data_IF_223597533910
#
_entry.id   IF_223597533910
#
_cell.length_a   1.000
_cell.length_b   1.000
_cell.length_c   1.000
_cell.angle_alpha   90.00
_cell.angle_beta   90.00
_cell.angle_gamma   90.00
#
_symmetry.space_group_name_H-M   'P 1'
#
loop_
_entity.id
_entity.type
_entity.pdbx_description
1 polymer ?
#
# COMPACT_ATOMS: atom_id res chain seq x y z
N UNK A 1 -10.52 -5.60 -76.00
CA UNK A 1 -10.56 -7.07 -76.66
C UNK A 1 -8.85 -6.57 -76.68
N UNK A 2 -7.94 -7.18 -75.79
CA UNK A 2 -6.79 -6.71 -76.26
C UNK A 2 -6.31 -8.47 -76.66
N UNK A 3 -5.82 -8.65 -77.97
CA UNK A 3 -5.03 -9.56 -78.67
C UNK A 3 -4.21 -10.52 -78.22
N UNK A 4 -4.16 -11.84 -77.16
CA UNK A 4 -3.36 -12.47 -76.62
C UNK A 4 -2.38 -13.11 -77.94
N UNK A 5 -1.17 -12.25 -78.27
CA UNK A 5 -0.35 -13.14 -79.22
C UNK A 5 0.71 -14.09 -78.42
N UNK A 6 0.95 -15.13 -79.27
CA UNK A 6 1.66 -16.32 -78.61
C UNK A 6 2.89 -16.14 -77.60
N UNK A 7 3.67 -14.87 -77.66
CA UNK A 7 4.49 -14.38 -76.91
C UNK A 7 3.90 -13.65 -76.02
N UNK A 8 3.98 -13.80 -74.25
CA UNK A 8 2.91 -13.12 -73.46
C UNK A 8 3.29 -11.94 -73.15
N UNK A 9 2.83 -10.66 -74.06
CA UNK A 9 3.18 -9.58 -73.75
C UNK A 9 2.02 -8.90 -74.55
N UNK A 10 1.18 -7.80 -73.54
CA UNK A 10 0.13 -7.08 -73.58
C UNK A 10 0.69 -5.57 -73.64
N UNK A 11 -0.02 -5.25 -74.47
CA UNK A 11 -0.52 -3.55 -74.45
C UNK A 11 -1.37 -2.50 -73.62
N UNK A 12 -0.73 -1.90 -72.64
CA UNK A 12 -2.03 -1.05 -71.75
C UNK A 12 -2.17 -0.16 -72.41
N UNK A 13 -3.54 0.80 -71.67
CA UNK A 13 -4.01 1.76 -73.10
C UNK A 13 -2.84 2.80 -72.90
N UNK A 14 -1.90 2.85 -72.55
CA UNK A 14 -0.47 4.19 -72.61
C UNK A 14 0.10 3.46 -73.45
N UNK A 15 0.10 2.27 -74.19
CA UNK A 15 0.89 2.21 -75.55
C UNK A 15 2.14 1.53 -74.41
N UNK A 16 2.23 0.94 -73.55
CA UNK A 16 3.36 0.24 -73.04
C UNK A 16 3.53 -1.63 -73.24
N UNK A 17 4.37 -1.66 -73.29
CA UNK A 17 4.71 -2.76 -73.11
C UNK A 17 4.82 -3.74 -72.05
N UNK A 18 3.85 -4.49 -71.49
CA UNK A 18 3.85 -5.09 -70.28
C UNK A 18 4.01 -6.96 -70.60
N UNK A 19 4.84 -7.52 -69.86
CA UNK A 19 4.33 -9.11 -69.68
C UNK A 19 3.33 -9.51 -68.86
N UNK A 20 2.55 -8.51 -68.08
CA UNK A 20 1.60 -9.29 -67.53
C UNK A 20 0.02 -8.14 -67.82
N UNK A 21 -0.89 -8.95 -67.85
CA UNK A 21 -2.21 -8.65 -68.36
C UNK A 21 -2.43 -7.59 -67.39
N UNK A 22 -2.76 -6.27 -67.97
CA UNK A 22 -3.52 -4.81 -67.46
C UNK A 22 -4.39 -5.10 -66.24
N UNK A 23 -5.13 -5.94 -66.34
CA UNK A 23 -6.02 -6.18 -65.36
C UNK A 23 -5.53 -6.95 -64.05
N UNK A 24 -4.81 -7.86 -64.63
CA UNK A 24 -4.05 -8.70 -63.61
C UNK A 24 -3.35 -7.75 -62.72
N UNK A 25 -2.40 -7.34 -63.20
CA UNK A 25 -1.46 -6.29 -62.33
C UNK A 25 -1.47 -5.03 -61.89
N UNK A 26 -3.19 -4.30 -62.39
CA UNK A 26 -4.10 -3.62 -61.70
C UNK A 26 -4.95 -3.94 -60.02
N UNK A 27 -5.38 -5.41 -60.44
CA UNK A 27 -6.16 -5.99 -59.02
C UNK A 27 -4.93 -6.84 -58.46
N UNK A 28 -3.46 -6.73 -58.78
CA UNK A 28 -2.68 -7.35 -57.49
C UNK A 28 -2.04 -6.10 -56.83
N UNK A 29 -2.03 -5.27 -57.47
CA UNK A 29 -1.49 -3.81 -56.63
C UNK A 29 -2.66 -3.14 -55.72
N UNK A 30 -4.15 -3.42 -56.31
CA UNK A 30 -4.74 -2.95 -55.34
C UNK A 30 -5.09 -4.05 -54.16
N UNK A 31 -4.82 -5.31 -54.43
CA UNK A 31 -4.75 -6.22 -53.37
C UNK A 31 -3.50 -6.44 -52.14
N UNK A 32 -2.45 -5.83 -52.89
CA UNK A 32 -1.17 -5.46 -52.27
C UNK A 32 -1.48 -4.50 -51.34
N UNK A 33 -2.26 -3.35 -51.85
CA UNK A 33 -2.78 -2.25 -50.91
C UNK A 33 -3.47 -2.45 -49.57
N UNK A 34 -3.98 -3.19 -50.19
CA UNK A 34 -5.26 -3.75 -49.00
C UNK A 34 -5.00 -4.63 -48.43
N UNK A 35 -3.42 -5.28 -48.24
CA UNK A 35 -2.72 -6.14 -47.74
C UNK A 35 -1.98 -5.15 -46.73
N UNK A 36 -1.44 -3.97 -47.43
CA UNK A 36 -0.39 -3.60 -46.65
C UNK A 36 -1.28 -2.51 -45.52
N UNK A 37 -2.47 -1.93 -46.04
CA UNK A 37 -3.29 -1.47 -44.40
C UNK A 37 -3.79 -2.30 -43.66
N UNK A 38 -4.11 -3.36 -43.92
CA UNK A 38 -4.63 -4.76 -43.39
C UNK A 38 -3.63 -4.95 -42.26
N UNK A 39 -2.18 -5.09 -42.56
CA UNK A 39 -1.56 -5.37 -41.34
C UNK A 39 -0.71 -3.98 -40.57
N UNK A 40 -1.02 -2.59 -41.33
CA UNK A 40 -0.86 -1.70 -40.26
C UNK A 40 -1.99 -1.72 -39.66
N UNK A 41 -3.15 -1.76 -39.51
CA UNK A 41 -4.28 -1.87 -38.54
C UNK A 41 -3.72 -3.14 -37.48
N UNK A 42 -3.59 -4.06 -38.10
CA UNK A 42 -3.08 -5.08 -37.20
C UNK A 42 -1.96 -4.35 -35.97
N UNK A 43 -1.31 -4.07 -36.75
CA UNK A 43 0.49 -3.60 -35.87
C UNK A 43 -0.75 -2.54 -35.07
N UNK A 44 -1.53 -1.81 -35.22
CA UNK A 44 -1.98 -0.35 -34.64
C UNK A 44 -2.74 -1.10 -32.86
N UNK A 45 -3.48 -2.10 -33.90
CA UNK A 45 -4.15 -2.96 -32.67
C UNK A 45 -3.23 -3.74 -31.49
N UNK A 46 -2.23 -4.36 -31.98
CA UNK A 46 -1.35 -5.38 -31.36
C UNK A 46 -1.07 -4.11 -30.21
N UNK A 47 -0.54 -3.00 -30.96
CA UNK A 47 -0.11 -2.14 -29.68
C UNK A 47 -1.04 -1.24 -28.56
N UNK A 48 -1.94 -1.19 -28.90
CA UNK A 48 -3.27 -0.91 -28.36
C UNK A 48 -3.59 -1.59 -26.86
N UNK A 49 -3.64 -2.88 -27.50
CA UNK A 49 -3.72 -4.32 -26.39
C UNK A 49 -2.01 -4.58 -25.37
N UNK A 50 -1.18 -4.32 -26.09
CA UNK A 50 0.14 -4.39 -25.44
C UNK A 50 0.04 -2.56 -24.36
N UNK A 51 -0.78 -1.69 -24.88
CA UNK A 51 -0.77 -0.90 -23.99
C UNK A 51 -1.95 -1.29 -22.50
N UNK A 52 -2.55 -1.37 -23.03
CA UNK A 52 -4.07 -2.31 -21.94
C UNK A 52 -3.63 -3.59 -20.95
N UNK A 53 -2.88 -3.93 -21.72
CA UNK A 53 -1.86 -5.46 -21.05
C UNK A 53 -1.03 -5.09 -19.84
N UNK A 54 0.27 -3.36 -20.20
CA UNK A 54 0.66 -2.87 -19.10
C UNK A 54 -0.24 -2.08 -18.00
N UNK A 55 -1.55 -1.62 -18.42
CA UNK A 55 -2.21 -1.03 -17.73
C UNK A 55 -3.03 -2.01 -16.86
N UNK A 56 -3.47 -2.57 -16.89
CA UNK A 56 -3.66 -3.98 -15.98
C UNK A 56 -2.75 -4.44 -15.05
N UNK A 57 -1.77 -4.33 -15.61
CA UNK A 57 -0.55 -4.77 -14.34
C UNK A 57 -0.18 -4.21 -13.55
N UNK A 58 -0.22 -2.79 -13.88
CA UNK A 58 -0.17 -1.75 -13.00
C UNK A 58 -1.29 -1.61 -11.70
N UNK A 59 -2.48 -1.59 -12.85
CA UNK A 59 -3.56 -1.81 -11.70
C UNK A 59 -3.96 -2.70 -10.98
N UNK A 60 -3.19 -4.41 -11.29
CA UNK A 60 -3.20 -5.07 -10.52
C UNK A 60 -2.06 -4.97 -9.48
N UNK A 61 -0.24 -4.58 -9.02
CA UNK A 61 -0.06 -4.24 -8.72
C UNK A 61 -0.16 -3.22 -7.64
N UNK A 62 -1.45 -1.83 -7.92
CA UNK A 62 -1.79 -1.49 -6.84
C UNK A 62 -2.74 -1.69 -6.12
N UNK A 63 -3.73 -2.63 -6.81
CA UNK A 63 -4.82 -3.35 -6.09
C UNK A 63 -3.88 -4.64 -4.83
N UNK A 64 -3.07 -4.92 -5.28
CA UNK A 64 -2.28 -5.84 -4.46
C UNK A 64 -1.74 -5.09 -3.10
N UNK A 65 -0.69 -4.32 -3.76
CA UNK A 65 -0.41 -2.99 -2.00
C UNK A 65 -1.43 -2.97 -1.37
N UNK A 66 -2.46 -2.11 -1.54
CA UNK A 66 -3.94 -1.88 -1.01
C UNK A 66 -4.22 -3.20 -0.19
N UNK A 67 -4.31 -4.07 -0.54
CA UNK A 67 -5.06 -5.12 0.18
C UNK A 67 -3.90 -5.67 1.04
N UNK A 68 -2.49 -5.31 1.03
CA UNK A 68 -1.42 -5.75 1.85
C UNK A 68 -1.25 -4.95 2.76
N UNK A 69 -1.88 -2.88 2.53
CA UNK A 69 -2.16 -2.24 3.53
C UNK A 69 -3.16 -2.57 4.45
N UNK A 70 -4.61 -2.86 3.92
CA UNK A 70 -5.90 -3.15 4.69
C UNK A 70 -5.91 -4.16 6.08
N UNK A 71 -4.55 -5.55 5.30
CA UNK A 71 -4.55 -6.47 5.63
C UNK A 71 -3.48 -6.45 6.84
N UNK A 72 -2.83 -5.16 7.16
CA UNK A 72 -2.01 -4.61 7.70
C UNK A 72 -2.39 -4.09 9.28
N UNK A 73 -3.58 -3.14 8.68
CA UNK A 73 -4.34 -2.43 9.21
C UNK A 73 -5.04 -3.05 10.15
N UNK A 74 -6.08 -3.87 9.42
CA UNK A 74 -6.64 -5.14 10.14
C UNK A 74 -5.69 -5.87 11.60
N UNK A 75 -4.46 -5.90 11.36
CA UNK A 75 -3.87 -6.81 12.11
C UNK A 75 -3.65 -6.14 13.26
N UNK A 76 -3.16 -4.89 13.00
CA UNK A 76 -2.88 -3.45 13.82
C UNK A 76 -3.85 -3.37 14.91
N UNK A 77 -5.22 -3.60 14.41
CA UNK A 77 -6.02 -2.93 15.08
C UNK A 77 -6.93 -4.29 15.84
N UNK A 78 -6.23 -5.49 15.64
CA UNK A 78 -7.00 -6.74 16.39
C UNK A 78 -5.93 -6.67 17.60
N UNK A 79 -4.51 -6.32 17.17
CA UNK A 79 -3.81 -6.14 18.54
C UNK A 79 -3.93 -5.24 19.25
N UNK A 80 -4.37 -4.08 18.91
CA UNK A 80 -4.51 -2.91 19.71
C UNK A 80 -5.89 -3.08 20.73
N UNK A 81 -6.44 -4.12 20.99
CA UNK A 81 -6.96 -4.55 22.04
C UNK A 81 -6.23 -5.00 23.03
N UNK A 82 -5.95 -6.09 22.65
CA UNK A 82 -4.95 -6.86 23.47
C UNK A 82 -3.83 -6.19 24.43
N UNK A 83 -2.92 -5.20 23.46
CA UNK A 83 -2.13 -4.33 24.24
C UNK A 83 -3.03 -3.57 24.76
N UNK A 84 -4.31 -2.67 24.74
CA UNK A 84 -5.12 -1.51 25.71
C UNK A 84 -5.58 -2.54 26.92
N UNK A 85 -5.66 -3.82 26.91
CA UNK A 85 -6.02 -4.19 28.15
C UNK A 85 -4.68 -4.90 28.80
N UNK A 86 -3.58 -5.04 28.21
CA UNK A 86 -2.25 -5.69 29.08
C UNK A 86 -1.67 -4.01 29.82
N UNK A 87 -1.91 -3.30 28.59
CA UNK A 87 -1.81 -1.49 29.55
C UNK A 87 -2.46 -1.08 30.39
N UNK A 88 -3.81 -1.62 30.56
CA UNK A 88 -4.72 -1.27 31.73
C UNK A 88 -4.24 -1.94 33.00
N UNK A 89 -4.28 -2.94 32.57
CA UNK A 89 -3.57 -4.50 34.01
C UNK A 89 -2.38 -3.35 34.18
N UNK A 90 -1.46 -3.80 33.99
CA UNK A 90 -0.47 -2.61 34.09
C UNK A 90 -0.46 -1.65 35.43
N UNK A 91 -1.20 -1.10 34.68
CA UNK A 91 -1.49 0.77 35.30
C UNK A 91 -2.45 0.20 36.19
N UNK A 92 -3.26 -0.56 36.61
CA UNK A 92 -3.94 -1.04 37.71
C UNK A 92 -2.92 -1.51 38.90
N UNK A 93 -2.06 -2.48 38.20
CA UNK A 93 -1.15 -2.93 39.12
C UNK A 93 -0.13 -1.93 40.10
N UNK A 94 0.32 -1.14 38.99
CA UNK A 94 1.53 -0.15 39.73
C UNK A 94 0.77 0.97 40.54
N UNK A 95 -0.98 0.92 40.29
CA UNK A 95 -1.44 1.87 41.20
C UNK A 95 -1.93 1.16 42.57
N UNK A 96 -2.24 -0.18 42.21
CA UNK A 96 -2.21 -1.13 43.82
C UNK A 96 -0.90 -0.66 44.63
N UNK A 97 0.53 -1.32 43.90
CA UNK A 97 1.64 -0.42 44.95
C UNK A 97 1.85 0.30 45.10
N UNK A 98 1.80 1.77 44.38
CA UNK A 98 1.53 3.04 45.25
C UNK A 98 0.71 3.20 45.95
N UNK A 99 -0.42 2.41 45.99
CA UNK A 99 -1.28 3.02 47.41
C UNK A 99 -0.95 2.44 48.52
N UNK A 100 -0.19 0.89 48.66
CA UNK A 100 0.01 0.09 49.51
C UNK A 100 1.35 1.09 50.07
N UNK A 101 1.86 1.62 48.84
CA UNK A 101 3.25 2.19 49.46
C UNK A 101 2.84 3.64 50.39
N UNK A 102 2.22 4.18 49.40
CA UNK A 102 1.28 5.36 50.65
C UNK A 102 1.11 5.12 51.58
N UNK A 103 0.14 4.07 52.11
CA UNK A 103 -0.77 3.30 53.18
C UNK A 103 0.39 2.98 54.15
N UNK A 104 1.78 2.52 53.86
CA UNK A 104 2.76 1.87 55.19
C UNK A 104 3.32 3.26 55.55
N UNK A 105 3.61 4.30 54.38
CA UNK A 105 4.21 5.92 54.60
C UNK A 105 3.76 6.34 55.68
N UNK A 106 1.76 6.82 55.46
CA UNK A 106 1.04 6.93 56.52
C UNK A 106 1.33 6.61 57.63
N UNK A 107 1.33 5.20 57.62
CA UNK A 107 1.37 4.51 59.38
C UNK A 107 2.94 5.35 59.76
N UNK A 108 3.69 4.93 58.97
CA UNK A 108 5.32 5.45 59.78
C UNK A 108 5.55 6.12 60.07
N UNK A 109 4.73 7.46 59.28
CA UNK A 109 4.41 8.69 59.10
C UNK A 109 3.54 9.04 61.08
N UNK A 110 2.70 8.73 61.27
CA UNK A 110 1.75 9.21 62.40
C UNK A 110 2.18 8.22 63.60
N UNK A 111 3.24 7.18 63.49
CA UNK A 111 4.33 6.67 64.49
C UNK A 111 4.98 7.70 65.05
N UNK A 112 5.57 8.28 63.98
CA UNK A 112 6.80 9.50 64.07
C UNK A 112 6.10 10.54 65.07
N UNK A 113 4.96 10.70 64.30
CA UNK A 113 4.49 11.86 65.10
C UNK A 113 4.44 11.75 66.68
N UNK A 114 4.04 10.48 66.88
CA UNK A 114 3.34 10.34 68.50
C UNK A 114 4.66 10.20 69.12
N UNK A 115 5.90 9.22 68.48
CA UNK A 115 7.35 9.72 69.11
C UNK A 115 7.52 10.80 69.38
N UNK A 116 7.75 11.51 68.62
CA UNK A 116 7.89 13.08 68.41
C UNK A 116 7.46 14.36 69.71
N UNK A 117 6.16 13.85 69.72
CA UNK A 117 4.97 14.03 70.86
C UNK A 117 5.29 13.98 72.30
N UNK A 118 5.85 12.46 72.30
CA UNK A 118 5.85 11.84 73.61
C UNK A 118 7.29 12.69 74.18
N UNK A 119 8.30 12.51 73.11
CA UNK A 119 9.72 13.37 73.01
C UNK A 119 9.50 14.73 73.81
N UNK A 120 8.58 15.69 73.17
CA UNK A 120 8.31 17.22 73.16
C UNK A 120 7.68 17.22 74.89
N UNK A 121 6.89 16.25 75.76
CA UNK A 121 6.42 16.62 76.97
C UNK A 121 6.96 15.67 77.81
N UNK A 122 7.75 14.95 77.17
CA UNK A 122 9.08 14.29 78.61
C UNK A 122 10.08 15.73 78.73
N UNK A 123 10.73 16.38 77.11
CA UNK A 123 11.17 17.49 77.60
C UNK A 123 11.06 18.39 78.11
N UNK A 124 9.42 19.05 78.30
CA UNK A 124 8.48 19.78 78.54
C UNK A 124 8.88 19.57 80.34
N UNK A 125 8.39 18.21 80.76
CA UNK A 125 8.67 17.90 82.20
C UNK A 125 9.88 17.95 82.93
N UNK A 126 10.80 17.47 81.71
CA UNK A 126 12.46 17.82 82.20
C UNK A 126 12.91 19.30 82.69
N UNK A 127 12.79 20.51 81.75
CA UNK A 127 12.71 21.55 81.88
C UNK A 127 11.94 22.52 83.35
N UNK A 128 10.93 21.85 83.25
CA UNK A 128 10.04 22.44 84.28
C UNK A 128 10.51 21.79 85.61
N UNK A 129 11.24 20.83 85.94
CA UNK A 129 11.39 20.18 86.76
C UNK A 129 13.20 21.16 87.15
N UNK A 130 14.02 21.11 86.56
CA UNK A 130 15.44 22.17 86.36
C UNK A 130 15.45 23.35 87.07
N UNK A 131 13.98 24.01 86.92
CA UNK A 131 13.84 25.35 87.01
C UNK A 131 13.61 25.38 88.87
N UNK A 132 13.21 24.59 89.81
CA UNK A 132 13.05 24.11 91.20
C UNK A 132 14.29 24.06 91.24
#
# INVERSE_FOLDING_TARGET
MASTGESGITFDENYRIRVLDTDKYESTKEMQGQTEAFVNRISELSDVVKKYMELIDQQAERIEMEKLRAVGMRNKVATMEEERKRKEKDLKALTAEKQEELERLNIEYESLVKAKNEQELLIGKLSSSSVE
#
